data_IF_965297320709
#
_entry.id   IF_965297320709
#
_cell.length_a   1.000
_cell.length_b   1.000
_cell.length_c   1.000
_cell.angle_alpha   90.00
_cell.angle_beta   90.00
_cell.angle_gamma   90.00
#
_symmetry.space_group_name_H-M   'P 1'
#
loop_
_entity.id
_entity.type
_entity.pdbx_description
1 polymer ?
#
# COMPACT_ATOMS: atom_id res chain seq x y z
N UNK A 1 6.27 -24.17 -5.37
CA UNK A 1 4.99 -23.39 -5.81
C UNK A 1 4.07 -22.43 -4.68
N UNK A 2 5.17 -22.54 -3.44
CA UNK A 2 4.57 -21.30 -2.51
C UNK A 2 4.71 -20.11 -2.63
N UNK A 3 6.17 -19.71 -3.46
CA UNK A 3 6.77 -18.23 -3.51
C UNK A 3 6.28 -17.73 -4.27
N UNK A 4 5.19 -17.88 -5.43
CA UNK A 4 4.48 -16.88 -5.88
C UNK A 4 3.06 -16.30 -5.48
N UNK A 5 3.36 -14.94 -5.32
CA UNK A 5 1.44 -13.97 -5.03
C UNK A 5 1.60 -13.39 -6.36
N UNK A 6 0.64 -14.24 -6.71
CA UNK A 6 -0.26 -13.24 -7.88
C UNK A 6 0.69 -13.18 -8.97
N UNK A 7 1.31 -11.66 -9.46
CA UNK A 7 2.81 -11.28 -10.36
C UNK A 7 4.19 -11.66 -9.77
N UNK A 8 4.13 -11.17 -8.54
CA UNK A 8 5.75 -11.53 -7.38
C UNK A 8 5.79 -12.66 -7.23
N UNK A 9 7.17 -12.61 -7.67
CA UNK A 9 7.69 -14.18 -7.17
C UNK A 9 8.90 -13.31 -5.74
N UNK A 10 8.25 -14.03 -4.88
CA UNK A 10 9.01 -13.50 -3.50
C UNK A 10 9.81 -14.85 -2.23
N UNK A 11 10.68 -14.70 -2.56
CA UNK A 11 11.70 -15.57 -1.78
C UNK A 11 12.77 -14.94 -0.81
N UNK A 12 13.21 -16.01 -0.12
CA UNK A 12 14.32 -15.65 1.11
C UNK A 12 15.72 -16.85 0.69
N UNK A 13 17.04 -16.53 0.61
CA UNK A 13 18.35 -16.96 0.49
C UNK A 13 18.94 -16.93 1.95
N UNK A 14 20.08 -17.65 1.51
CA UNK A 14 20.59 -17.95 2.76
C UNK A 14 21.86 -17.00 2.95
N UNK A 15 22.24 -16.70 1.57
CA UNK A 15 23.42 -15.51 1.38
C UNK A 15 23.47 -14.71 0.25
N UNK A 16 24.29 -14.01 -0.46
CA UNK A 16 24.49 -12.90 -1.82
C UNK A 16 24.70 -14.11 -2.73
N UNK A 17 25.67 -15.21 -2.94
CA UNK A 17 25.64 -15.76 -3.57
C UNK A 17 25.13 -17.04 -3.86
N UNK A 18 24.18 -17.38 -2.90
CA UNK A 18 22.99 -18.03 -3.22
C UNK A 18 22.00 -16.91 -4.04
N UNK A 19 21.76 -15.83 -3.43
CA UNK A 19 21.20 -14.85 -4.41
C UNK A 19 21.26 -14.79 -5.65
N UNK A 20 22.53 -14.86 -6.37
CA UNK A 20 23.24 -14.65 -7.59
C UNK A 20 22.62 -15.91 -8.19
N UNK A 21 23.17 -17.02 -7.98
CA UNK A 21 22.59 -18.33 -8.53
C UNK A 21 21.13 -18.40 -8.55
N UNK A 22 20.36 -17.91 -7.69
CA UNK A 22 18.73 -18.07 -7.94
C UNK A 22 18.58 -16.85 -8.87
N UNK A 23 19.09 -15.72 -9.12
CA UNK A 23 18.83 -14.58 -9.94
C UNK A 23 19.39 -15.77 -11.41
N UNK A 24 19.98 -15.80 -11.91
CA UNK A 24 20.68 -16.51 -12.77
C UNK A 24 19.63 -17.64 -13.05
N UNK A 25 19.81 -18.79 -12.34
CA UNK A 25 18.87 -19.98 -12.39
C UNK A 25 17.32 -19.88 -12.93
N UNK A 26 16.98 -18.78 -12.27
CA UNK A 26 15.12 -18.41 -11.93
C UNK A 26 14.78 -17.78 -13.41
N UNK A 27 15.73 -17.35 -13.92
CA UNK A 27 15.23 -16.25 -15.16
C UNK A 27 14.78 -17.02 -16.50
N UNK A 28 15.67 -18.09 -16.65
CA UNK A 28 15.84 -18.75 -17.98
C UNK A 28 14.64 -20.28 -17.59
N UNK A 29 14.43 -20.96 -16.30
CA UNK A 29 13.32 -21.36 -16.19
C UNK A 29 11.85 -21.10 -16.38
N UNK A 30 11.47 -19.78 -16.14
CA UNK A 30 10.18 -19.05 -15.81
C UNK A 30 10.27 -18.28 -17.39
N UNK A 31 11.33 -18.28 -18.11
CA UNK A 31 11.12 -17.49 -19.41
C UNK A 31 10.82 -18.88 -20.46
N UNK A 32 11.16 -20.38 -19.61
CA UNK A 32 10.20 -21.29 -20.81
C UNK A 32 8.39 -21.62 -20.63
N UNK A 33 8.39 -20.82 -19.60
CA UNK A 33 6.64 -20.66 -19.52
C UNK A 33 6.32 -18.82 -19.94
N UNK A 34 6.79 -19.23 -20.79
CA UNK A 34 6.55 -17.08 -21.30
C UNK A 34 6.30 -16.42 -20.06
N UNK A 35 7.39 -16.07 -19.37
CA UNK A 35 6.86 -15.16 -18.29
C UNK A 35 8.37 -14.99 -17.96
N UNK A 36 8.54 -12.91 -17.87
CA UNK A 36 9.57 -12.31 -17.91
C UNK A 36 10.07 -11.63 -16.77
N UNK A 37 10.66 -12.39 -15.75
CA UNK A 37 11.35 -11.72 -14.48
C UNK A 37 11.56 -10.66 -14.75
N UNK A 38 11.38 -9.80 -14.17
CA UNK A 38 11.75 -8.39 -14.59
C UNK A 38 11.34 -7.33 -12.89
N UNK A 39 12.11 -6.42 -12.39
CA UNK A 39 12.30 -5.60 -11.62
C UNK A 39 12.67 -6.20 -9.90
N UNK A 40 14.20 -6.92 -10.03
CA UNK A 40 14.70 -7.82 -8.95
C UNK A 40 14.86 -6.28 -7.84
N UNK A 41 14.12 -6.73 -6.87
CA UNK A 41 14.55 -6.15 -5.49
C UNK A 41 15.18 -7.37 -4.56
N UNK A 42 16.27 -6.95 -3.48
CA UNK A 42 16.68 -7.59 -2.58
C UNK A 42 17.02 -6.65 -1.50
N UNK A 43 17.29 -7.35 -0.51
CA UNK A 43 18.21 -6.38 0.80
C UNK A 43 19.45 -5.45 0.78
N UNK A 44 20.16 -6.70 -0.14
CA UNK A 44 21.42 -5.95 -0.15
C UNK A 44 21.32 -5.73 -1.86
N UNK A 45 20.56 -5.06 -2.44
CA UNK A 45 20.50 -4.29 -3.98
C UNK A 45 20.87 -2.35 -3.76
N UNK A 46 22.17 -2.17 -4.14
CA UNK A 46 22.21 -0.79 -4.37
C UNK A 46 21.99 -0.27 -5.47
N UNK A 47 20.53 -0.72 -6.62
CA UNK A 47 20.37 0.12 -8.11
C UNK A 47 19.36 1.48 -7.67
N UNK A 48 20.46 2.68 -7.11
CA UNK A 48 20.00 3.77 -7.44
C UNK A 48 19.03 4.23 -6.39
N UNK A 49 18.57 3.66 -5.15
CA UNK A 49 17.90 3.67 -4.29
C UNK A 49 18.71 3.35 -3.08
N UNK A 50 17.90 4.06 -1.60
CA UNK A 50 18.66 4.24 -0.59
C UNK A 50 18.50 3.12 -0.26
N UNK A 51 19.25 1.68 0.19
CA UNK A 51 18.69 0.32 1.05
C UNK A 51 17.68 0.52 1.86
N UNK A 52 17.67 1.68 2.73
CA UNK A 52 16.70 1.90 3.78
C UNK A 52 15.39 2.54 3.43
N UNK A 53 15.48 2.71 2.02
CA UNK A 53 14.07 3.95 1.49
C UNK A 53 13.16 2.31 1.60
N UNK A 54 11.88 2.71 1.66
CA UNK A 54 10.78 1.95 1.95
C UNK A 54 10.17 1.40 0.44
N UNK A 55 10.22 0.02 0.55
CA UNK A 55 9.55 -0.69 -0.63
C UNK A 55 8.23 -1.11 -1.20
N UNK A 56 7.88 -0.83 -2.12
CA UNK A 56 5.89 -1.39 -2.42
C UNK A 56 6.35 -2.73 -2.60
N UNK A 57 5.39 -3.41 -1.55
CA UNK A 57 4.95 -4.79 -1.30
C UNK A 57 3.64 -5.00 -1.45
N UNK A 58 2.66 -5.89 -2.29
CA UNK A 58 1.59 -6.24 -2.54
C UNK A 58 0.45 -5.07 -2.26
N UNK A 59 1.22 -3.73 -2.06
CA UNK A 59 0.46 -2.36 -2.43
C UNK A 59 0.48 -1.70 -1.02
N UNK A 60 1.24 -1.91 -0.22
CA UNK A 60 1.80 -1.76 0.97
C UNK A 60 3.20 -0.93 1.03
N UNK A 61 3.84 -0.16 1.80
CA UNK A 61 5.62 0.46 1.97
C UNK A 61 5.93 -0.47 2.92
N UNK A 62 7.04 -1.21 2.94
CA UNK A 62 7.65 -2.34 3.38
C UNK A 62 9.00 -1.29 3.91
N UNK A 63 9.09 -1.17 5.05
CA UNK A 63 10.69 -0.61 6.13
C UNK A 63 11.32 -1.65 6.79
N UNK A 64 12.52 -2.60 5.52
CA UNK A 64 13.10 -3.37 5.81
C UNK A 64 13.85 -3.33 7.48
N UNK A 65 14.45 -2.49 7.56
CA UNK A 65 15.42 -2.12 8.82
C UNK A 65 14.21 -2.34 10.30
N UNK A 66 13.68 -1.68 10.47
CA UNK A 66 12.70 -2.18 11.46
C UNK A 66 11.88 -2.72 11.19
N UNK A 67 11.62 -3.49 10.09
CA UNK A 67 10.37 -4.62 10.16
C UNK A 67 8.70 -4.06 10.12
N UNK A 68 8.61 -3.26 9.63
CA UNK A 68 7.53 -2.15 9.70
C UNK A 68 6.86 -2.49 7.92
N UNK A 69 5.15 -2.83 7.98
CA UNK A 69 4.84 -1.79 7.23
C UNK A 69 3.97 -1.00 7.22
N UNK A 70 3.05 -0.22 6.59
CA UNK A 70 2.75 1.39 6.31
C UNK A 70 1.80 1.09 4.68
N UNK A 71 0.57 1.97 4.86
CA UNK A 71 -0.11 2.04 4.06
C UNK A 71 0.75 3.95 3.14
N UNK A 72 0.31 3.40 1.80
CA UNK A 72 0.58 4.86 0.49
C UNK A 72 -0.19 6.08 1.34
N UNK A 73 0.25 6.90 1.56
CA UNK A 73 -0.76 8.21 2.13
C UNK A 73 -0.56 9.38 1.38
N UNK A 74 0.07 9.17 0.47
CA UNK A 74 0.82 10.89 -0.22
C UNK A 74 -0.45 11.30 -0.99
N UNK A 75 -1.25 10.89 -0.75
CA UNK A 75 -2.61 11.29 -1.18
C UNK A 75 -2.99 13.12 -0.89
N UNK A 76 -2.22 13.78 0.04
CA UNK A 76 -1.75 14.91 0.60
C UNK A 76 -1.36 15.54 -0.12
N UNK A 77 -0.81 15.69 -1.40
CA UNK A 77 -0.08 16.15 -2.60
C UNK A 77 -1.33 16.42 -3.25
N UNK A 78 -2.48 16.26 -3.67
CA UNK A 78 -3.45 15.96 -4.35
C UNK A 78 -4.65 17.08 -3.81
N UNK A 79 -4.07 18.34 -3.50
CA UNK A 79 -4.38 19.75 -3.07
C UNK A 79 -4.79 20.43 -4.24
N UNK A 80 -4.21 20.16 -4.99
CA UNK A 80 -4.47 21.03 -6.22
C UNK A 80 -5.57 21.08 -7.25
N UNK A 81 -6.43 19.56 -6.93
CA UNK A 81 -6.99 19.20 -7.65
C UNK A 81 -8.60 19.34 -6.99
N UNK A 82 -9.42 20.14 -7.89
CA UNK A 82 -10.80 20.57 -8.24
C UNK A 82 -11.38 19.39 -7.18
N UNK A 83 -12.38 19.78 -6.35
CA UNK A 83 -13.05 19.37 -5.29
C UNK A 83 -14.53 18.94 -5.83
N UNK A 84 -14.72 18.29 -7.09
CA UNK A 84 -15.73 17.66 -7.36
C UNK A 84 -15.55 16.14 -6.69
N UNK A 85 -16.81 15.69 -6.81
CA UNK A 85 -16.96 14.47 -6.27
C UNK A 85 -16.12 12.81 -6.67
N UNK A 86 -15.67 13.29 -7.85
CA UNK A 86 -15.04 12.26 -8.30
C UNK A 86 -13.96 12.06 -8.13
N UNK A 87 -13.02 13.35 -7.88
CA UNK A 87 -11.99 13.72 -8.02
C UNK A 87 -11.72 13.05 -6.19
N UNK A 88 -12.56 13.45 -5.03
CA UNK A 88 -12.44 13.55 -4.02
C UNK A 88 -12.72 12.00 -4.02
N UNK A 89 -13.53 11.30 -4.30
CA UNK A 89 -13.54 9.55 -4.42
C UNK A 89 -12.32 8.79 -4.85
N UNK A 90 -11.79 9.36 -5.84
CA UNK A 90 -10.25 8.96 -6.49
C UNK A 90 -9.24 9.46 -5.67
N UNK A 91 -9.14 10.32 -4.88
CA UNK A 91 -8.30 10.72 -3.69
C UNK A 91 -8.54 9.54 -2.84
N UNK A 92 -9.52 9.07 -1.66
CA UNK A 92 -10.06 8.37 -0.58
C UNK A 92 -9.88 6.84 -1.57
N UNK A 93 -9.64 6.71 -2.56
CA UNK A 93 -9.70 5.12 -2.80
C UNK A 93 -7.99 5.13 -3.74
N UNK A 94 -7.19 5.90 -3.37
CA UNK A 94 -5.75 5.55 -3.35
C UNK A 94 -5.02 5.30 -2.39
N UNK A 95 -6.00 5.18 -1.04
CA UNK A 95 -5.57 4.75 0.25
C UNK A 95 -6.16 3.08 0.03
N UNK A 96 -4.42 2.38 -0.33
CA UNK A 96 -4.91 1.17 0.04
C UNK A 96 -4.26 0.72 1.48
N UNK A 97 -5.54 -0.05 2.12
CA UNK A 97 -5.78 -0.48 3.43
C UNK A 97 -6.35 -2.23 3.40
N UNK A 98 -5.50 -3.14 2.69
CA UNK A 98 -6.10 -4.32 2.72
C UNK A 98 -6.04 -4.75 4.48
N UNK A 99 -5.75 -4.54 5.46
CA UNK A 99 -5.55 -4.57 6.98
C UNK A 99 -7.06 -3.76 7.69
N UNK A 100 -7.24 -3.10 7.08
CA UNK A 100 -8.45 -1.86 7.82
C UNK A 100 -7.75 -1.21 8.72
N UNK A 101 -6.30 -1.03 9.04
CA UNK A 101 -5.76 -0.32 10.23
C UNK A 101 -6.03 1.03 10.10
N UNK A 102 -6.27 1.74 8.56
CA UNK A 102 -6.59 3.10 8.89
C UNK A 102 -8.29 3.44 8.45
N UNK A 103 -9.09 2.17 8.66
CA UNK A 103 -10.26 2.50 8.40
C UNK A 103 -11.31 3.19 9.07
N UNK A 104 -10.71 4.04 10.91
CA UNK A 104 -11.36 4.84 11.19
C UNK A 104 -10.87 5.94 10.28
N UNK A 105 -9.85 6.45 9.96
CA UNK A 105 -9.49 8.02 9.34
C UNK A 105 -9.77 7.49 7.53
N UNK A 106 -10.03 6.66 7.43
CA UNK A 106 -10.67 6.98 5.65
C UNK A 106 -12.29 6.81 5.48
N UNK A 107 -12.60 6.32 6.77
CA UNK A 107 -14.38 6.56 7.20
C UNK A 107 -15.18 7.86 7.31
N UNK A 108 -13.72 9.00 7.39
CA UNK A 108 -14.39 9.90 7.13
C UNK A 108 -14.37 10.82 6.22
N UNK A 109 -14.14 10.56 4.90
CA UNK A 109 -14.37 10.97 3.70
C UNK A 109 -15.14 10.30 3.35
N UNK A 110 -14.98 8.62 3.19
CA UNK A 110 -16.14 7.46 2.43
C UNK A 110 -17.65 8.30 2.94
N UNK A 111 -18.04 9.35 4.25
CA UNK A 111 -19.21 9.24 5.07
C UNK A 111 -19.31 10.84 4.04
N UNK A 112 -18.37 11.54 3.97
CA UNK A 112 -18.30 12.78 3.21
C UNK A 112 -19.05 12.75 1.50
N UNK A 113 -18.57 11.40 1.09
CA UNK A 113 -18.86 11.20 0.04
C UNK A 113 -20.44 10.19 -0.21
N UNK A 114 -20.56 9.61 0.61
CA UNK A 114 -22.07 9.30 0.81
C UNK A 114 -22.89 10.16 1.26
N UNK A 115 -22.86 10.87 1.87
CA UNK A 115 -23.76 12.27 1.86
C UNK A 115 -23.51 13.18 0.96
N UNK A 116 -23.07 13.31 0.05
CA UNK A 116 -22.69 14.12 -1.43
C UNK A 116 -23.56 13.21 -2.19
N UNK A 117 -24.31 12.67 -2.44
CA UNK A 117 -24.95 12.12 -3.24
C UNK A 117 -26.17 12.19 -2.91
N UNK A 118 -26.38 12.50 -1.83
CA UNK A 118 -27.95 12.72 -1.50
C UNK A 118 -28.14 14.54 -2.10
N UNK A 119 -26.80 15.27 -2.29
CA UNK A 119 -26.85 16.66 -3.41
C UNK A 119 -27.73 16.40 -4.67
N UNK A 120 -27.83 14.69 -5.26
CA UNK A 120 -27.91 14.70 -6.57
C UNK A 120 -27.75 15.56 -7.81
N UNK A 121 -26.45 16.14 -7.50
CA UNK A 121 -25.75 16.53 -8.45
C UNK A 121 -24.58 15.80 -9.38
N UNK A 122 -24.29 15.67 -10.10
CA UNK A 122 -23.60 15.34 -11.55
C UNK A 122 -21.77 14.50 -10.26
N UNK A 123 -21.00 13.56 -10.71
CA UNK A 123 -19.68 13.45 -10.12
C UNK A 123 -19.00 14.08 -10.42
N UNK A 124 -18.93 14.99 -11.58
CA UNK A 124 -18.23 16.08 -12.26
C UNK A 124 -18.56 17.37 -11.42
N UNK A 125 -19.60 17.59 -10.62
CA UNK A 125 -19.61 19.41 -10.46
C UNK A 125 -19.45 19.24 -9.00
N UNK A 126 -18.60 20.35 -8.41
CA UNK A 126 -18.07 20.73 -7.72
C UNK A 126 -18.85 20.56 -5.88
N UNK A 127 -18.09 20.46 -5.25
CA UNK A 127 -18.85 20.52 -3.78
C UNK A 127 -19.22 21.92 -3.40
N UNK A 128 -20.12 21.45 -2.60
CA UNK A 128 -20.02 22.54 -1.62
C UNK A 128 -19.58 23.17 -0.89
N UNK A 129 -19.15 24.68 -0.56
CA UNK A 129 -17.95 24.80 0.32
C UNK A 129 -17.76 23.91 1.65
N UNK A 130 -19.07 23.43 2.28
CA UNK A 130 -18.95 23.21 3.55
C UNK A 130 -18.30 21.27 2.96
N UNK A 131 -18.43 20.53 2.71
CA UNK A 131 -17.98 19.28 2.17
C UNK A 131 -16.64 19.57 1.66
N UNK A 132 -16.40 20.82 0.72
CA UNK A 132 -15.21 21.18 0.89
C UNK A 132 -14.12 21.47 1.74
N UNK A 133 -14.70 22.14 2.93
CA UNK A 133 -13.69 22.61 4.16
C UNK A 133 -13.57 21.30 5.19
N UNK A 134 -14.80 20.73 4.93
CA UNK A 134 -14.42 19.18 5.75
C UNK A 134 -13.61 18.39 4.98
N UNK A 135 -13.65 18.20 3.68
CA UNK A 135 -12.72 17.76 3.19
C UNK A 135 -11.22 17.53 3.20
N UNK A 136 -11.03 19.15 2.54
CA UNK A 136 -9.66 19.52 3.26
C UNK A 136 -8.90 19.57 4.87
N UNK A 137 -9.73 19.45 5.69
CA UNK A 137 -9.33 19.54 6.79
C UNK A 137 -9.10 17.77 7.10
N UNK A 138 -9.77 16.80 5.85
CA UNK A 138 -8.81 15.17 6.66
C UNK A 138 -7.85 15.55 5.69
N UNK A 139 -7.90 16.15 4.21
CA UNK A 139 -6.25 15.96 3.34
C UNK A 139 -5.27 16.46 4.37
N UNK A 140 -5.53 17.49 5.15
CA UNK A 140 -4.62 17.88 6.11
C UNK A 140 -3.90 17.22 6.92
N UNK A 141 -4.86 16.21 8.12
CA UNK A 141 -5.05 15.05 8.73
C UNK A 141 -4.99 13.66 8.24
N UNK A 142 -4.59 13.91 6.92
CA UNK A 142 -4.31 12.29 6.73
C UNK A 142 -2.87 12.03 6.33
N UNK A 143 -1.56 12.87 6.54
CA UNK A 143 -0.15 12.97 6.13
C UNK A 143 0.25 11.86 7.99
N UNK A 144 -0.82 12.31 9.17
CA UNK A 144 -0.45 11.83 9.88
C UNK A 144 -0.55 10.03 10.05
N UNK A 145 -0.96 9.77 9.06
CA UNK A 145 -1.52 8.66 8.57
C UNK A 145 0.26 7.56 8.60
N UNK A 146 1.10 8.41 8.00
CA UNK A 146 2.00 8.05 7.52
C UNK A 146 3.23 7.62 8.28
N UNK A 147 3.10 8.29 9.73
CA UNK A 147 3.44 7.43 10.85
C UNK A 147 2.94 6.20 11.53
N UNK A 148 1.65 5.65 11.05
CA UNK A 148 1.66 4.91 11.49
C UNK A 148 1.99 3.38 11.13
N UNK A 149 2.73 3.07 11.69
CA UNK A 149 3.81 1.85 11.31
C UNK A 149 3.40 0.52 12.25
N UNK A 150 3.10 -0.59 11.31
CA UNK A 150 2.49 -1.82 11.75
C UNK A 150 3.60 -2.90 11.73
N UNK A 151 3.79 -3.61 12.72
CA UNK A 151 5.47 -4.35 12.81
C UNK A 151 4.34 -5.29 11.81
N UNK A 152 5.45 -6.06 10.64
CA UNK A 152 5.01 -7.31 9.70
C UNK A 152 5.13 -8.46 10.38
N UNK A 153 5.74 -8.61 11.27
CA UNK A 153 6.24 -9.65 12.30
C UNK A 153 5.18 -10.11 13.40
N UNK A 154 4.50 -10.86 13.59
CA UNK A 154 3.64 -10.87 14.82
C UNK A 154 4.66 -11.59 15.59
N UNK A 155 5.72 -11.78 15.84
CA UNK A 155 6.59 -12.51 16.57
C UNK A 155 6.39 -13.19 17.80
N UNK A 156 5.55 -14.63 16.68
CA UNK A 156 4.59 -15.61 17.76
C UNK A 156 5.41 -16.87 17.58
N UNK A 157 6.23 -17.44 17.85
CA UNK A 157 7.38 -18.82 18.29
C UNK A 157 6.80 -19.76 18.86
N UNK A 158 5.46 -19.83 19.51
CA UNK A 158 5.04 -20.77 20.47
C UNK A 158 3.93 -20.87 20.48
N UNK A 159 3.48 -21.20 19.87
CA UNK A 159 1.21 -21.32 19.58
C UNK A 159 1.25 -22.68 18.71
N UNK A 160 0.59 -23.78 19.59
CA UNK A 160 -0.21 -24.62 18.62
C UNK A 160 -1.39 -24.50 17.98
N UNK A 161 -2.02 -23.17 17.50
CA UNK A 161 -3.12 -23.32 16.84
C UNK A 161 -3.47 -21.34 16.98
N UNK A 162 -3.17 -20.53 15.94
CA UNK A 162 -3.43 -19.41 15.96
C UNK A 162 -4.57 -18.75 15.29
N UNK A 163 -5.02 -18.12 14.61
CA UNK A 163 -5.73 -17.85 13.76
C UNK A 163 -6.33 -16.56 14.07
N UNK A 164 -5.93 -15.49 13.31
CA UNK A 164 -6.16 -14.05 12.74
C UNK A 164 -7.53 -14.01 11.80
N UNK A 165 -8.23 -13.23 12.69
CA UNK A 165 -9.76 -12.92 12.34
C UNK A 165 -9.32 -11.53 12.30
N UNK A 166 -9.50 -11.02 11.04
CA UNK A 166 -9.70 -9.76 10.62
C UNK A 166 -10.82 -9.08 9.87
N UNK A 167 -11.97 -8.34 10.55
CA UNK A 167 -12.97 -8.27 10.55
C UNK A 167 -13.06 -6.44 10.02
N UNK A 168 -13.24 -6.78 8.27
CA UNK A 168 -13.06 -5.01 7.63
C UNK A 168 -14.62 -4.76 7.48
#
# INVERSE_FOLDING_TARGET
MESFYIENFVTSVSNENALCRFNEESKPIIATACFDLRGWEHTSLKIGRDPSDPILVLGLLWEKDEDNIFCDTTVSKCSSLDLARRNVLSIVHKIFDPLGVLSPATLIPKLLIQRSWNLKTGGDTILPDDYQREFSSWLYDVDCLLNVKIPRSLNIDKIHGLSLHVFL
#
